data_IF_620748554790
#
_entry.id   IF_620748554790
#
_cell.length_a   1.000
_cell.length_b   1.000
_cell.length_c   1.000
_cell.angle_alpha   90.00
_cell.angle_beta   90.00
_cell.angle_gamma   90.00
#
_symmetry.space_group_name_H-M   'P 1'
#
loop_
_entity.id
_entity.type
_entity.pdbx_description
1 polymer ?
#
# COMPACT_ATOMS: atom_id res chain seq x y z
N UNK A 1 -30.33 26.02 -23.07
CA UNK A 1 -29.01 27.03 -22.42
C UNK A 1 -27.88 26.80 -21.83
N UNK A 2 -27.00 26.07 -22.21
CA UNK A 2 -26.03 25.73 -21.25
C UNK A 2 -24.81 25.61 -21.77
N UNK A 3 -24.44 26.12 -22.54
CA UNK A 3 -23.11 25.98 -23.56
C UNK A 3 -22.06 27.70 -23.01
N UNK A 4 -22.08 27.94 -21.49
CA UNK A 4 -21.42 29.26 -20.87
C UNK A 4 -20.50 29.31 -20.04
N UNK A 5 -19.99 28.14 -19.12
CA UNK A 5 -19.31 28.18 -17.91
C UNK A 5 -17.71 27.15 -18.53
N UNK A 6 -17.56 27.10 -19.40
CA UNK A 6 -15.98 26.61 -19.90
C UNK A 6 -14.97 27.48 -20.68
N UNK A 7 -15.15 28.94 -20.37
CA UNK A 7 -14.60 29.96 -22.03
C UNK A 7 -13.20 30.61 -20.69
N UNK A 8 -12.69 29.82 -19.53
CA UNK A 8 -11.64 30.37 -18.54
C UNK A 8 -10.65 28.90 -18.11
N UNK A 9 -11.22 27.85 -18.18
CA UNK A 9 -10.34 27.03 -17.22
C UNK A 9 -9.67 26.16 -18.37
N UNK A 10 -8.39 26.09 -17.84
CA UNK A 10 -7.41 25.51 -18.83
C UNK A 10 -7.83 23.75 -18.51
N UNK A 11 -7.98 23.14 -20.35
CA UNK A 11 -8.37 21.58 -20.43
C UNK A 11 -7.83 20.96 -19.31
N UNK A 12 -6.40 21.21 -18.89
CA UNK A 12 -5.69 20.13 -17.67
C UNK A 12 -6.08 20.62 -16.86
N UNK A 13 -6.22 21.41 -16.70
CA UNK A 13 -6.46 21.98 -14.80
C UNK A 13 -7.96 21.28 -14.77
N UNK A 14 -8.87 21.16 -15.40
CA UNK A 14 -10.56 20.61 -15.65
C UNK A 14 -9.77 19.02 -15.77
N UNK A 15 -9.15 18.35 -16.11
CA UNK A 15 -9.07 16.79 -16.21
C UNK A 15 -8.01 16.73 -15.14
N UNK A 16 -7.44 17.59 -14.28
CA UNK A 16 -7.14 17.08 -12.96
C UNK A 16 -8.07 16.97 -11.88
N UNK A 17 -8.97 18.18 -11.96
CA UNK A 17 -10.12 18.32 -11.26
C UNK A 17 -10.78 17.19 -11.17
N UNK A 18 -11.73 17.00 -12.62
CA UNK A 18 -12.15 15.38 -12.98
C UNK A 18 -11.74 14.25 -12.39
N UNK A 19 -10.53 13.94 -12.52
CA UNK A 19 -9.98 12.90 -12.25
C UNK A 19 -9.38 12.93 -10.41
N UNK A 20 -9.17 13.65 -10.01
CA UNK A 20 -9.22 13.89 -8.64
C UNK A 20 -10.61 13.46 -7.91
N UNK A 21 -11.72 14.27 -8.17
CA UNK A 21 -13.10 13.94 -7.73
C UNK A 21 -13.51 12.41 -7.98
N UNK A 22 -13.42 11.95 -9.46
CA UNK A 22 -13.56 10.71 -9.93
C UNK A 22 -12.97 9.75 -8.74
N UNK A 23 -11.66 9.83 -8.47
CA UNK A 23 -10.49 8.78 -8.02
C UNK A 23 -10.98 8.84 -6.20
N UNK A 24 -11.73 10.20 -5.56
CA UNK A 24 -12.17 9.83 -4.54
C UNK A 24 -13.57 9.46 -4.31
N UNK A 25 -14.60 9.21 -5.58
CA UNK A 25 -15.24 8.45 -5.47
C UNK A 25 -15.04 7.28 -5.82
N UNK A 26 -14.61 7.41 -6.42
CA UNK A 26 -14.04 5.82 -6.71
C UNK A 26 -13.10 4.81 -5.34
N UNK A 27 -12.69 5.46 -4.38
CA UNK A 27 -11.67 5.04 -3.60
C UNK A 27 -12.07 4.17 -2.97
N UNK A 28 -13.29 4.05 -2.11
CA UNK A 28 -13.92 3.21 -1.33
C UNK A 28 -14.36 1.50 -1.90
N UNK A 29 -14.75 1.99 -3.21
CA UNK A 29 -15.09 1.01 -3.73
C UNK A 29 -13.58 -0.16 -4.37
N UNK A 30 -12.70 0.37 -4.83
CA UNK A 30 -11.06 0.34 -4.49
C UNK A 30 -10.45 -0.68 -3.26
N UNK A 31 -11.47 -0.07 -2.48
CA UNK A 31 -11.22 -0.41 -0.77
C UNK A 31 -11.64 -1.93 -0.37
N UNK A 32 -12.84 -1.92 -1.06
CA UNK A 32 -14.14 -3.09 -1.01
C UNK A 32 -13.27 -4.28 -2.23
N UNK A 33 -12.70 -3.97 -3.24
CA UNK A 33 -12.37 -4.91 -3.92
C UNK A 33 -11.01 -5.71 -3.72
N UNK A 34 -10.37 -5.61 -2.58
CA UNK A 34 -9.37 -6.55 -1.82
C UNK A 34 -9.95 -6.60 -0.82
N UNK A 35 -10.78 -7.60 -0.61
CA UNK A 35 -11.01 -8.84 0.81
C UNK A 35 -9.19 -8.26 1.12
N UNK A 36 -9.08 -8.10 2.25
CA UNK A 36 -7.72 -8.17 3.25
C UNK A 36 -7.41 -9.48 3.99
N UNK A 37 -7.44 -10.53 3.50
CA UNK A 37 -7.35 -11.65 3.94
C UNK A 37 -5.77 -11.78 4.42
N UNK A 38 -5.80 -12.03 5.78
CA UNK A 38 -4.90 -11.90 6.43
C UNK A 38 -4.13 -13.94 6.14
N UNK A 39 -2.90 -13.58 6.00
CA UNK A 39 -2.07 -14.85 5.20
C UNK A 39 -1.60 -15.19 6.68
N UNK A 40 -0.99 -17.14 6.54
CA UNK A 40 -0.57 -17.23 7.31
C UNK A 40 1.29 -16.90 6.67
N UNK A 41 2.37 -17.49 7.40
CA UNK A 41 3.54 -17.41 7.09
C UNK A 41 4.48 -17.69 6.19
N UNK A 42 3.35 -18.65 5.38
CA UNK A 42 4.39 -19.18 4.17
C UNK A 42 3.39 -18.77 3.09
N UNK A 43 2.50 -18.73 2.98
CA UNK A 43 1.88 -17.61 2.18
C UNK A 43 2.44 -16.46 1.83
N UNK A 44 2.69 -16.09 2.67
CA UNK A 44 3.15 -13.83 2.94
C UNK A 44 4.71 -14.47 2.06
N UNK A 45 5.24 -15.75 2.86
CA UNK A 45 6.70 -15.85 2.27
C UNK A 45 6.84 -15.91 0.69
N UNK A 46 5.37 -16.76 0.39
CA UNK A 46 5.07 -16.56 -1.29
C UNK A 46 4.78 -15.02 -1.97
N UNK A 47 4.12 -14.57 -1.69
CA UNK A 47 3.59 -13.49 -1.93
C UNK A 47 4.61 -12.53 -1.72
N UNK A 48 5.22 -12.45 -1.01
CA UNK A 48 6.72 -12.05 -1.09
C UNK A 48 7.57 -11.63 -1.54
N UNK A 49 7.59 -13.09 -2.43
CA UNK A 49 9.24 -13.80 -3.10
C UNK A 49 10.44 -14.10 -1.87
N UNK A 50 9.92 -14.32 -1.11
CA UNK A 50 11.40 -14.62 0.15
C UNK A 50 11.00 -16.09 1.09
N UNK A 51 12.05 -16.08 1.81
CA UNK A 51 12.24 -17.69 2.16
C UNK A 51 11.01 -17.16 3.60
N UNK A 52 10.52 -18.89 4.18
CA UNK A 52 9.50 -18.18 5.27
C UNK A 52 10.48 -18.07 6.71
N UNK A 53 11.88 -18.33 6.82
CA UNK A 53 13.02 -17.90 8.00
C UNK A 53 13.31 -16.26 7.93
N UNK A 54 12.96 -15.65 6.15
CA UNK A 54 13.02 -14.41 6.24
C UNK A 54 12.05 -13.64 6.96
N UNK A 55 10.51 -14.02 6.64
CA UNK A 55 8.98 -13.63 7.21
C UNK A 55 9.80 -13.11 9.07
N UNK A 56 9.94 -14.65 9.30
CA UNK A 56 10.55 -14.92 10.97
C UNK A 56 10.93 -13.75 11.48
N UNK A 57 12.32 -13.45 10.47
CA UNK A 57 13.41 -12.67 10.74
C UNK A 57 13.31 -11.20 11.02
N UNK A 58 12.04 -10.67 9.85
CA UNK A 58 11.68 -9.41 9.87
C UNK A 58 10.47 -9.15 10.49
N UNK A 59 9.76 -10.35 11.11
CA UNK A 59 8.87 -9.65 12.10
C UNK A 59 9.56 -9.76 13.38
N UNK A 60 10.42 -10.78 13.90
CA UNK A 60 11.10 -10.42 14.80
C UNK A 60 12.01 -8.99 15.24
N UNK A 61 12.12 -8.37 14.11
CA UNK A 61 13.34 -7.09 14.15
C UNK A 61 12.38 -6.11 14.25
N UNK A 62 10.84 -6.39 14.00
CA UNK A 62 10.05 -5.41 13.89
C UNK A 62 9.93 -4.46 12.30
N UNK A 63 10.57 -5.36 11.35
CA UNK A 63 10.68 -4.80 9.92
C UNK A 63 9.25 -4.55 9.54
N UNK A 64 8.54 -6.24 9.78
CA UNK A 64 6.80 -5.68 9.18
C UNK A 64 6.17 -6.31 10.19
N UNK A 65 4.82 -5.65 10.03
CA UNK A 65 3.16 -5.67 10.74
C UNK A 65 2.72 -6.93 10.81
N UNK A 66 2.62 -7.74 12.05
CA UNK A 66 2.18 -8.77 12.11
C UNK A 66 0.80 -8.67 13.07
N UNK A 67 -0.45 -9.38 12.66
CA UNK A 67 -1.41 -9.84 13.70
C UNK A 67 -1.27 -11.51 14.30
N UNK A 68 -1.97 -11.55 16.16
CA UNK A 68 -1.85 -12.55 16.82
C UNK A 68 -3.50 -13.19 16.22
N UNK A 69 -3.67 -13.54 15.83
CA UNK A 69 -5.21 -14.15 16.05
C UNK A 69 -5.01 -15.61 16.38
N UNK A 70 -5.80 -15.90 18.28
CA UNK A 70 -5.19 -17.30 19.05
C UNK A 70 -4.00 -17.57 18.90
N UNK A 71 -3.67 -18.39 18.57
CA UNK A 71 -2.14 -18.72 18.87
C UNK A 71 -1.26 -18.51 17.72
N UNK A 72 -1.83 -18.39 16.35
CA UNK A 72 -1.47 -17.80 14.99
C UNK A 72 -0.86 -16.85 14.78
N UNK A 73 0.32 -16.41 14.22
CA UNK A 73 0.53 -14.81 13.74
C UNK A 73 -0.02 -15.15 11.90
N UNK A 74 -0.62 -13.79 11.84
CA UNK A 74 -1.11 -13.94 10.56
C UNK A 74 -0.24 -12.51 9.89
N UNK A 75 -0.61 -11.78 8.49
CA UNK A 75 -0.30 -10.81 7.80
C UNK A 75 -0.98 -10.14 6.88
N UNK A 76 -1.25 -8.98 6.96
CA UNK A 76 -1.89 -8.35 5.58
C UNK A 76 -0.98 -8.09 4.63
N UNK A 77 -0.81 -8.80 3.38
CA UNK A 77 -0.04 -8.75 2.68
C UNK A 77 0.64 -6.84 2.45
N UNK A 78 -0.52 -6.25 1.55
CA UNK A 78 -0.48 -4.55 1.55
C UNK A 78 0.78 -4.32 2.44
N UNK A 79 0.15 -4.10 3.99
CA UNK A 79 1.01 -3.70 5.11
C UNK A 79 2.51 -4.09 5.12
N UNK A 80 2.30 -5.52 4.59
CA UNK A 80 4.06 -6.22 4.68
C UNK A 80 4.85 -5.33 3.80
N UNK A 81 4.39 -5.09 2.11
CA UNK A 81 4.62 -4.65 1.33
C UNK A 81 4.62 -3.20 1.49
N UNK A 82 4.04 -2.22 1.84
CA UNK A 82 4.79 -1.55 2.57
C UNK A 82 5.60 -1.03 3.45
N UNK A 83 5.85 -1.59 4.88
CA UNK A 83 6.65 -1.77 5.28
C UNK A 83 8.16 -1.85 5.06
N UNK A 84 8.37 -2.83 4.10
CA UNK A 84 9.64 -3.42 3.73
C UNK A 84 9.59 -2.50 2.32
N UNK A 85 9.22 -1.55 1.44
CA UNK A 85 9.58 -0.32 0.89
C UNK A 85 10.25 1.38 1.68
N UNK A 86 9.13 0.77 2.78
CA UNK A 86 10.13 1.86 3.39
C UNK A 86 11.23 1.88 4.15
N UNK A 87 10.97 0.60 4.92
CA UNK A 87 13.28 -0.21 5.18
C UNK A 87 13.87 0.20 4.50
N UNK A 88 13.36 0.16 3.15
CA UNK A 88 14.28 0.09 1.93
C UNK A 88 14.54 1.33 1.74
N UNK A 89 13.74 2.38 1.84
CA UNK A 89 13.76 3.82 1.55
C UNK A 89 14.65 4.28 2.73
N UNK A 90 14.63 4.08 3.63
CA UNK A 90 15.56 4.68 4.88
C UNK A 90 17.09 4.38 5.23
N UNK A 91 16.87 3.13 4.67
CA UNK A 91 18.27 2.01 4.24
C UNK A 91 19.51 3.29 2.95
N UNK A 92 18.71 3.64 2.45
CA UNK A 92 19.21 4.66 1.12
C UNK A 92 19.22 6.00 1.48
N UNK A 93 18.34 6.78 1.95
CA UNK A 93 18.24 7.81 2.93
C UNK A 93 19.35 8.30 4.38
N UNK A 94 19.94 6.98 5.18
CA UNK A 94 21.11 7.18 5.62
C UNK A 94 22.29 6.94 4.80
N UNK A 95 22.71 6.44 3.69
CA UNK A 95 23.89 6.37 3.26
C UNK A 95 24.34 7.72 2.97
N UNK A 96 23.07 8.79 2.52
CA UNK A 96 24.04 9.91 1.91
C UNK A 96 24.65 11.23 3.06
N UNK A 97 24.75 10.97 4.32
CA UNK A 97 25.03 11.97 5.64
C UNK A 97 26.14 11.66 6.16
N UNK A 98 26.83 10.10 5.57
CA UNK A 98 28.08 9.73 6.03
C UNK A 98 29.07 9.91 5.34
#
# INVERSE_FOLDING_TARGET
MSSLFLQGIAPDELIDAIAAAVLDQIRPALSESSAPLLVDRDEMARLASISPPMVDKLRAAGTIPSVLAGRRRLYRPDAVIEALTAATRNEKGGAING
#
